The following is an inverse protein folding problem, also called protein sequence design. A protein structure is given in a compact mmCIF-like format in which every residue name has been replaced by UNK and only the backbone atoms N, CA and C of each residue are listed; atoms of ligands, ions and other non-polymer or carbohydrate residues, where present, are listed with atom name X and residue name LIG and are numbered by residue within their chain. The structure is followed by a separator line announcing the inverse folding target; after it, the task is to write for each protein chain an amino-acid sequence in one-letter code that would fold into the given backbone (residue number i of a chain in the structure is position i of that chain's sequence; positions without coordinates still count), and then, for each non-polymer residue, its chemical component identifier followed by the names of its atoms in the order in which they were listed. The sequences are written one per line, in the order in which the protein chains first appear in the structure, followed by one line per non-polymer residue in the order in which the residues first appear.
data_IF_816277567404
#
_entry.id   IF_816277567404
#
_cell.length_a   1.000
_cell.length_b   1.000
_cell.length_c   1.000
_cell.angle_alpha   90.00
_cell.angle_beta   90.00
_cell.angle_gamma   90.00
#
_symmetry.space_group_name_H-M   'P 1'
#
loop_
_entity.id
_entity.type
_entity.pdbx_description
1 polymer ?
#
# COMPACT_ATOMS: atom_id res chain seq x y z
N UNK A 1 12.33 -14.26 4.34
CA UNK A 1 12.72 -13.50 2.85
C UNK A 1 12.39 -11.90 3.03
N UNK A 2 13.81 -11.19 2.34
CA UNK A 2 14.13 -9.93 2.90
C UNK A 2 13.34 -8.91 3.05
N UNK A 3 13.81 -8.35 4.09
CA UNK A 3 13.10 -6.97 4.80
C UNK A 3 13.77 -5.81 3.65
N UNK A 4 12.45 -4.89 3.11
CA UNK A 4 12.95 -4.04 2.04
C UNK A 4 13.41 -2.43 2.90
N UNK A 5 13.71 -2.85 4.54
CA UNK A 5 15.01 -2.44 5.13
C UNK A 5 16.23 -2.43 5.26
N UNK A 6 16.72 -3.52 4.44
CA UNK A 6 18.16 -3.59 3.84
C UNK A 6 18.53 -3.57 2.94
N UNK A 7 17.25 -2.90 1.65
CA UNK A 7 17.99 -2.29 0.40
C UNK A 7 18.45 -1.32 0.48
N UNK A 8 19.98 -1.50 -0.47
CA UNK A 8 20.59 -0.07 -1.13
C UNK A 8 19.47 0.62 -2.34
N UNK A 9 19.32 1.83 -2.19
CA UNK A 9 18.40 2.70 -3.43
C UNK A 9 18.85 2.04 -4.74
N UNK A 10 19.96 1.68 -5.12
CA UNK A 10 19.75 0.81 -6.53
C UNK A 10 19.23 -0.36 -6.50
N UNK A 11 19.24 -1.12 -5.44
CA UNK A 11 18.24 -2.46 -5.45
C UNK A 11 16.82 -2.38 -5.32
N UNK A 12 16.57 -1.12 -4.67
CA UNK A 12 14.89 -0.64 -4.47
C UNK A 12 14.67 -0.15 -6.03
N UNK A 13 15.59 0.41 -6.55
CA UNK A 13 15.36 1.15 -7.80
C UNK A 13 15.36 0.18 -8.86
N UNK A 14 16.15 -0.68 -9.18
CA UNK A 14 15.86 -1.83 -9.42
C UNK A 14 14.64 -2.74 -9.67
N UNK A 15 14.24 -2.87 -8.35
CA UNK A 15 12.50 -3.42 -8.15
C UNK A 15 11.87 -2.98 -8.22
N UNK A 16 11.47 -1.59 -8.18
CA UNK A 16 10.24 -0.72 -8.52
C UNK A 16 10.06 -0.50 -10.15
N UNK A 17 11.04 -0.50 -10.72
CA UNK A 17 11.38 -1.11 -12.40
C UNK A 17 10.70 -2.34 -13.20
N UNK A 18 11.49 -3.25 -12.07
CA UNK A 18 10.53 -4.85 -12.00
C UNK A 18 8.95 -4.94 -11.81
N UNK A 19 8.57 -4.30 -10.80
CA UNK A 19 7.14 -4.13 -10.72
C UNK A 19 6.38 -3.40 -11.28
N UNK A 20 7.07 -2.24 -12.02
CA UNK A 20 6.24 -1.25 -12.75
C UNK A 20 6.16 -2.46 -13.89
N UNK A 21 6.70 -3.21 -14.52
CA UNK A 21 7.31 -3.69 -15.78
C UNK A 21 6.23 -4.96 -15.80
N UNK A 22 6.22 -5.35 -14.91
CA UNK A 22 4.76 -6.58 -15.02
C UNK A 22 3.50 -6.45 -13.85
N UNK A 23 3.74 -5.29 -13.30
CA UNK A 23 2.07 -4.81 -12.68
C UNK A 23 1.13 -4.41 -13.82
N UNK A 24 -0.08 -5.11 -13.32
CA UNK A 24 -1.28 -4.34 -14.60
C UNK A 24 -1.86 -3.11 -14.60
N UNK A 25 -1.47 -2.81 -12.72
CA UNK A 25 -1.74 -0.88 -12.78
C UNK A 25 -1.30 -1.39 -10.97
N UNK A 26 -0.47 0.23 -10.52
CA UNK A 26 -0.01 0.31 -10.17
C UNK A 26 -0.76 2.19 -9.37
N UNK A 27 -0.55 2.22 -7.93
CA UNK A 27 -0.84 3.88 -7.83
C UNK A 27 -0.37 3.69 -6.49
N UNK A 28 -0.60 4.79 -5.83
CA UNK A 28 0.72 5.83 -4.84
C UNK A 28 -0.45 6.35 -3.84
N UNK A 29 -1.12 6.22 -2.94
CA UNK A 29 -1.69 7.03 -1.86
C UNK A 29 -0.83 7.60 -0.96
N UNK A 30 -1.26 9.02 -0.66
CA UNK A 30 -0.62 9.31 0.47
C UNK A 30 -1.39 10.38 1.43
N UNK A 31 -1.10 10.34 2.39
CA UNK A 31 -1.47 11.13 3.55
C UNK A 31 -0.96 12.60 4.19
N UNK A 32 -0.83 13.51 4.54
CA UNK A 32 -0.67 14.77 4.60
C UNK A 32 0.01 14.71 5.90
N UNK A 33 0.85 15.43 6.79
CA UNK A 33 1.39 15.85 7.93
C UNK A 33 -0.05 16.32 8.40
N UNK A 34 -0.60 17.27 7.82
CA UNK A 34 -1.88 17.85 8.41
C UNK A 34 -3.13 16.63 8.42
N UNK A 35 -2.92 15.85 7.77
CA UNK A 35 -4.00 14.65 7.64
C UNK A 35 -3.82 13.80 9.14
N UNK A 36 -2.47 13.60 9.00
CA UNK A 36 -1.92 12.46 10.58
C UNK A 36 -2.73 13.69 11.36
N UNK A 37 -2.20 15.19 11.21
CA UNK A 37 -2.93 15.68 12.52
C UNK A 37 -4.22 15.94 12.89
N UNK A 38 -5.28 15.57 11.66
CA UNK A 38 -6.32 15.30 12.22
C UNK A 38 -6.97 14.54 12.43
N UNK A 39 -6.61 12.76 11.82
CA UNK A 39 -7.38 11.66 12.05
C UNK A 39 -6.70 10.75 12.94
N UNK A 40 -5.13 11.07 13.30
CA UNK A 40 -4.16 10.11 13.68
C UNK A 40 -3.51 9.71 12.47
N UNK A 41 -2.24 9.00 13.16
CA UNK A 41 -1.41 8.09 12.32
C UNK A 41 -2.10 6.71 11.96
N UNK A 42 -3.11 6.25 12.48
CA UNK A 42 -3.56 4.89 12.12
C UNK A 42 -4.92 5.25 11.15
N UNK A 43 -5.34 6.38 11.30
CA UNK A 43 -6.77 6.75 9.79
C UNK A 43 -6.01 7.24 9.06
N UNK A 44 -5.07 8.16 9.33
CA UNK A 44 -4.15 8.27 7.94
C UNK A 44 -3.35 7.77 7.24
N UNK A 45 -3.38 6.34 7.77
CA UNK A 45 -2.84 5.26 6.85
C UNK A 45 -3.70 4.75 6.13
N UNK A 46 -5.68 4.19 6.81
CA UNK A 46 -6.25 4.03 6.14
C UNK A 46 -6.76 5.21 4.96
N UNK A 47 -6.57 6.61 5.44
CA UNK A 47 -6.89 7.11 4.13
C UNK A 47 -6.19 7.02 2.69
N UNK A 48 -4.69 7.25 3.12
CA UNK A 48 -3.67 6.74 2.35
C UNK A 48 -4.56 5.44 1.64
N UNK A 49 -4.39 4.13 1.63
CA UNK A 49 -4.75 2.80 1.41
C UNK A 49 -5.98 2.97 0.92
N UNK A 50 -6.84 3.65 1.00
CA UNK A 50 -7.80 4.31 0.52
C UNK A 50 -7.36 4.70 -0.81
N UNK A 51 -6.55 5.67 -0.94
CA UNK A 51 -6.52 6.64 -2.03
C UNK A 51 -5.74 5.67 -3.36
N UNK A 52 -4.86 4.85 -2.69
CA UNK A 52 -4.06 3.88 -3.25
C UNK A 52 -4.74 2.96 -4.15
N UNK A 53 -5.98 2.62 -3.30
CA UNK A 53 -6.82 1.46 -4.09
C UNK A 53 -7.82 2.24 -5.33
N UNK A 54 -8.23 3.38 -4.88
CA UNK A 54 -9.25 3.90 -5.92
C UNK A 54 -7.99 4.70 -6.94
N UNK A 55 -7.09 5.23 -6.83
CA UNK A 55 -6.30 5.09 -7.78
C UNK A 55 -5.46 4.23 -8.91
N UNK A 56 -6.10 3.25 -8.62
CA UNK A 56 -5.70 1.90 -9.59
C UNK A 56 -6.29 1.91 -10.94
N UNK A 57 -5.81 2.18 -12.06
CA UNK A 57 -6.84 2.12 -13.51
C UNK A 57 -7.20 1.17 -13.85
N UNK A 58 -6.77 -0.25 -13.18
CA UNK A 58 -7.59 -1.42 -13.15
C UNK A 58 -8.32 -1.70 -11.79
N UNK A 59 -9.66 -1.23 -11.42
CA UNK A 59 -10.10 -1.92 -9.92
C UNK A 59 -10.03 -2.94 -9.45
N UNK A 60 -9.52 -3.92 -8.61
CA UNK A 60 -9.43 -5.19 -8.21
C UNK A 60 -10.25 -5.65 -7.63
N UNK A 61 -10.90 -6.82 -7.74
CA UNK A 61 -12.33 -7.93 -7.19
C UNK A 61 -11.67 -8.07 -5.68
N UNK A 62 -10.23 -7.86 -5.39
CA UNK A 62 -10.08 -8.39 -4.24
C UNK A 62 -8.72 -7.62 -3.63
N UNK A 63 -8.70 -7.02 -2.52
CA UNK A 63 -7.25 -6.06 -2.24
C UNK A 63 -7.06 -6.73 -0.70
N UNK A 64 -5.70 -7.22 -0.70
CA UNK A 64 -5.00 -8.12 0.45
C UNK A 64 -4.20 -6.82 1.14
N UNK A 65 -4.23 -6.54 2.29
CA UNK A 65 -3.54 -5.32 3.19
C UNK A 65 -2.75 -6.29 3.56
N UNK A 66 -1.13 -5.83 3.69
CA UNK A 66 -0.45 -5.93 5.37
C UNK A 66 -0.49 -5.35 6.24
N UNK A 67 -1.23 -6.01 7.48
CA UNK A 67 -1.15 -5.61 8.61
C UNK A 67 -2.64 -6.75 8.88
N UNK A 68 -3.19 -5.63 10.38
CA UNK A 68 -4.00 -6.36 11.18
C UNK A 68 -5.59 -5.52 11.38
N UNK A 69 -5.52 -4.90 10.31
CA UNK A 69 -6.92 -3.23 10.08
C UNK A 69 -7.04 -3.30 8.65
N UNK A 70 -8.81 -3.29 8.64
CA UNK A 70 -8.45 -2.81 7.10
C UNK A 70 -9.30 -1.51 6.92
N UNK A 71 -8.96 -0.79 6.22
CA UNK A 71 -9.45 0.66 5.64
C UNK A 71 -11.11 0.17 4.66
N UNK A 72 -12.06 1.09 4.91
CA UNK A 72 -13.30 0.94 4.23
C UNK A 72 -13.05 0.93 2.87
N UNK A 73 -12.96 0.17 2.20
CA UNK A 73 -12.97 -0.38 1.00
C UNK A 73 -14.20 -0.90 0.13
N UNK A 74 -14.68 -0.39 -0.71
CA UNK A 74 -15.85 -0.64 -1.40
C UNK A 74 -16.06 -2.12 -2.38
N UNK A 75 -15.02 -3.03 -2.36
CA UNK A 75 -14.28 -4.00 -2.77
C UNK A 75 -14.21 -5.04 -1.08
N UNK A 76 -13.77 -6.38 -1.57
CA UNK A 76 -13.50 -7.46 -0.25
C UNK A 76 -12.14 -6.90 0.01
N UNK A 77 -11.84 -6.66 1.07
CA UNK A 77 -10.32 -6.77 1.44
C UNK A 77 -10.32 -7.67 2.84
N UNK A 78 -8.48 -8.29 2.63
CA UNK A 78 -8.33 -8.97 3.49
C UNK A 78 -6.82 -8.67 4.32
N UNK A 79 -6.97 -8.43 5.32
CA UNK A 79 -5.52 -8.22 6.29
C UNK A 79 -4.64 -9.22 6.59
N UNK A 80 -3.46 -9.50 6.45
CA UNK A 80 -2.82 -10.32 6.24
C UNK A 80 -1.77 -10.06 7.22
N UNK A 81 -2.05 -10.70 8.69
CA UNK A 81 -1.12 -10.29 9.86
C UNK A 81 -0.02 -12.01 9.80
N UNK A 82 0.83 -11.34 8.63
CA UNK A 82 2.26 -11.85 8.75
C UNK A 82 2.53 -12.10 7.20
N UNK A 83 3.30 -11.24 6.44
CA UNK A 83 4.24 -11.24 5.38
C UNK A 83 5.71 -10.98 5.98
N UNK A 84 6.07 -10.55 7.25
CA UNK A 84 8.00 -10.42 7.49
C UNK A 84 8.41 -11.38 7.92
N UNK A 85 8.14 -12.61 7.42
CA UNK A 85 9.35 -13.63 8.33
C UNK A 85 10.70 -13.92 7.39
#
# INVERSE_FOLDING_TARGET
MADSKILSERKRDSLFEIIKAVALSWSVGVASVEEIDEFNILQATFLAMQRAVNGLAIQPHKVLIDGNRLPSLHMPAQAIVKGTG
#
